data_IF_194829119010
#
_entry.id   IF_194829119010
#
_cell.length_a   1.000
_cell.length_b   1.000
_cell.length_c   1.000
_cell.angle_alpha   90.00
_cell.angle_beta   90.00
_cell.angle_gamma   90.00
#
_symmetry.space_group_name_H-M   'P 1'
#
loop_
_entity.id
_entity.type
_entity.pdbx_description
1 polymer ?
#
# COMPACT_ATOMS: atom_id res chain seq x y z
N UNK A 1 3.40 -12.18 13.37
CA UNK A 1 4.54 -12.30 13.01
C UNK A 1 5.04 -10.53 12.59
N UNK A 2 5.79 -10.17 13.05
CA UNK A 2 6.30 -8.41 12.37
C UNK A 2 7.67 -8.64 11.45
N UNK A 3 7.88 -8.39 10.02
CA UNK A 3 9.10 -8.82 9.28
C UNK A 3 9.35 -7.24 8.46
N UNK A 4 10.86 -7.39 8.72
CA UNK A 4 11.41 -6.23 8.24
C UNK A 4 10.61 -4.94 9.05
N UNK A 5 10.46 -4.96 10.19
CA UNK A 5 9.48 -3.70 10.80
C UNK A 5 10.55 -3.91 11.99
N UNK A 6 10.77 -2.64 12.52
CA UNK A 6 11.06 -2.37 14.17
C UNK A 6 9.67 -1.88 14.66
N UNK A 7 10.11 -2.32 16.24
CA UNK A 7 9.31 -2.00 17.39
C UNK A 7 8.50 -0.13 17.44
N UNK A 8 9.67 0.37 17.22
CA UNK A 8 9.62 1.50 16.65
C UNK A 8 8.49 2.09 15.97
N UNK A 9 8.43 1.32 14.82
CA UNK A 9 7.47 1.88 13.87
C UNK A 9 5.91 0.79 13.69
N UNK A 10 5.64 0.65 14.69
CA UNK A 10 4.27 -0.22 15.05
C UNK A 10 3.16 0.73 14.96
N UNK A 11 3.58 1.82 15.57
CA UNK A 11 2.66 3.28 15.69
C UNK A 11 2.40 4.16 14.40
N UNK A 12 3.79 3.55 13.50
CA UNK A 12 3.65 4.10 12.06
C UNK A 12 2.18 4.63 11.45
N UNK A 13 2.02 5.86 10.45
CA UNK A 13 0.58 5.46 9.63
C UNK A 13 0.85 4.57 8.57
N UNK A 14 0.42 3.82 8.07
CA UNK A 14 -0.09 3.27 6.73
C UNK A 14 -1.59 4.13 6.37
N UNK A 15 -1.42 3.52 4.53
CA UNK A 15 -2.56 3.87 4.18
C UNK A 15 -2.97 2.96 2.93
N UNK A 16 -4.17 2.91 2.94
CA UNK A 16 -4.62 1.80 1.53
C UNK A 16 -5.64 2.92 0.69
N UNK A 17 -5.71 2.72 -0.17
CA UNK A 17 -6.92 3.18 -1.24
C UNK A 17 -7.33 2.15 -1.80
N UNK A 18 -8.84 2.13 -1.53
CA UNK A 18 -10.32 1.20 -1.52
C UNK A 18 -11.56 2.26 -2.76
N UNK A 19 -12.13 1.15 -3.24
CA UNK A 19 -13.27 2.15 -4.10
C UNK A 19 -14.12 2.36 -2.66
N UNK A 20 -14.87 3.62 -3.42
CA UNK A 20 -16.07 3.99 -2.26
C UNK A 20 -16.70 2.81 -1.58
N UNK A 21 -17.71 1.97 -2.54
CA UNK A 21 -18.37 1.06 -2.15
C UNK A 21 -17.67 -0.60 -1.04
N UNK A 22 -16.17 -0.15 -1.45
CA UNK A 22 -15.59 -1.55 -0.64
C UNK A 22 -15.23 -1.19 0.89
N UNK A 23 -15.24 0.76 0.99
CA UNK A 23 -15.60 1.33 2.28
C UNK A 23 -16.58 0.95 2.74
N UNK A 24 -17.91 1.59 2.34
CA UNK A 24 -19.22 0.89 2.60
C UNK A 24 -19.10 -0.19 3.45
N UNK A 25 -19.45 -1.64 2.16
CA UNK A 25 -19.46 -2.90 2.81
C UNK A 25 -18.51 -3.03 3.72
N UNK A 26 -17.61 -2.61 3.75
CA UNK A 26 -16.21 -2.81 4.97
C UNK A 26 -16.84 -2.15 6.33
N UNK A 27 -17.97 -1.61 6.26
CA UNK A 27 -18.65 -0.83 7.54
C UNK A 27 -19.74 -1.52 7.59
N UNK A 28 -20.50 -2.10 6.69
CA UNK A 28 -21.82 -2.61 7.11
C UNK A 28 -21.39 -4.29 6.96
N UNK A 29 -20.79 -4.54 6.62
CA UNK A 29 -19.94 -6.43 7.01
C UNK A 29 -19.47 -6.17 8.28
N UNK A 30 -18.93 -5.12 8.70
CA UNK A 30 -17.73 -5.34 9.87
C UNK A 30 -16.51 -6.28 9.69
N UNK A 31 -16.30 -6.37 8.30
CA UNK A 31 -14.87 -7.00 7.58
C UNK A 31 -13.95 -6.76 7.43
N UNK A 32 -12.67 -7.06 7.74
CA UNK A 32 -11.86 -6.73 6.87
C UNK A 32 -11.20 -7.66 5.58
N UNK A 33 -10.90 -7.79 4.51
CA UNK A 33 -10.63 -8.62 3.26
C UNK A 33 -9.58 -9.05 2.74
N UNK A 34 -8.99 -9.85 3.03
CA UNK A 34 -7.55 -10.27 1.97
C UNK A 34 -8.28 -11.13 1.17
N UNK A 35 -7.09 -11.32 0.00
CA UNK A 35 -7.03 -12.04 -0.94
C UNK A 35 -5.95 -12.98 -1.62
N UNK A 36 -6.16 -14.38 -2.47
CA UNK A 36 -5.00 -15.07 -2.16
C UNK A 36 -4.02 -13.85 -3.56
N UNK A 37 -2.78 -14.30 -3.17
CA UNK A 37 -2.42 -13.36 -4.04
C UNK A 37 -2.11 -13.56 -5.73
N UNK A 38 -2.51 -14.98 -5.82
CA UNK A 38 -3.00 -15.12 -7.25
C UNK A 38 -3.63 -14.10 -8.13
N UNK A 39 -4.43 -13.43 -7.28
CA UNK A 39 -5.54 -12.04 -7.74
C UNK A 39 -4.55 -11.07 -7.98
N UNK A 40 -3.78 -10.78 -7.02
CA UNK A 40 -2.36 -9.53 -7.33
C UNK A 40 -2.07 -9.47 -9.15
N UNK A 41 -2.17 -8.38 -9.34
CA UNK A 41 -2.02 -7.93 -10.53
C UNK A 41 0.20 -8.37 -11.32
N UNK A 42 0.50 -8.46 -10.25
CA UNK A 42 2.02 -8.49 -10.53
C UNK A 42 2.57 -10.35 -10.38
N UNK A 43 2.76 -10.80 -11.82
CA UNK A 43 2.54 -12.20 -11.70
C UNK A 43 4.06 -12.78 -11.32
N UNK A 44 4.86 -11.57 -11.14
CA UNK A 44 5.95 -12.20 -10.30
C UNK A 44 6.07 -12.36 -8.82
N UNK A 45 5.19 -11.63 -8.27
CA UNK A 45 4.64 -12.31 -6.63
C UNK A 45 4.87 -13.90 -6.65
N UNK A 46 3.68 -14.02 -7.53
CA UNK A 46 3.57 -16.01 -7.10
C UNK A 46 4.92 -16.79 -7.72
N UNK A 47 5.86 -16.16 -8.57
CA UNK A 47 7.03 -17.24 -9.17
C UNK A 47 7.29 -17.95 -8.04
N UNK A 48 7.68 -17.99 -6.47
CA UNK A 48 8.25 -18.44 -5.78
C UNK A 48 7.50 -19.50 -5.08
N UNK A 49 5.96 -18.89 -4.92
CA UNK A 49 4.91 -19.92 -4.18
C UNK A 49 4.75 -20.65 -5.37
N UNK A 50 4.79 -20.80 -6.69
CA UNK A 50 4.64 -21.64 -7.80
C UNK A 50 5.80 -22.32 -8.03
N UNK A 51 6.81 -22.31 -7.48
CA UNK A 51 8.14 -23.43 -7.66
C UNK A 51 7.62 -24.22 -7.69
N UNK A 52 8.62 -25.52 -8.55
CA UNK A 52 8.73 -26.59 -8.07
C UNK A 52 9.78 -27.49 -7.36
N UNK A 53 9.18 -28.16 -6.64
CA UNK A 53 10.57 -28.69 -6.14
C UNK A 53 11.03 -30.31 -6.59
N UNK A 54 12.34 -30.61 -7.45
CA UNK A 54 12.72 -31.69 -7.86
C UNK A 54 13.18 -32.41 -7.17
N UNK A 55 13.08 -34.04 -6.59
CA UNK A 55 14.02 -34.87 -5.85
C UNK A 55 14.99 -34.96 -6.59
N UNK A 56 16.29 -35.69 -5.83
CA UNK A 56 16.95 -36.58 -6.98
C UNK A 56 16.53 -37.91 -7.14
N UNK A 57 15.81 -38.02 -7.09
CA UNK A 57 15.13 -39.68 -7.54
C UNK A 57 14.65 -39.31 -8.61
N UNK A 58 14.31 -37.95 -9.17
CA UNK A 58 13.86 -37.29 -10.29
C UNK A 58 12.27 -37.11 -10.06
N UNK A 59 11.56 -37.13 -8.94
CA UNK A 59 10.61 -36.76 -8.98
C UNK A 59 9.78 -35.38 -8.19
N UNK A 60 8.85 -34.49 -8.88
CA UNK A 60 8.61 -33.15 -8.79
C UNK A 60 7.39 -33.34 -8.21
N UNK A 61 7.61 -32.02 -7.09
CA UNK A 61 6.34 -31.72 -6.03
C UNK A 61 5.89 -30.40 -6.34
N UNK A 62 5.16 -30.17 -6.67
CA UNK A 62 4.29 -28.57 -6.81
C UNK A 62 3.74 -28.08 -5.37
N UNK A 63 3.89 -27.14 -4.74
CA UNK A 63 3.94 -26.65 -3.97
C UNK A 63 2.30 -25.95 -4.01
N UNK A 64 1.18 -26.23 -3.37
CA UNK A 64 0.08 -25.34 -2.82
C UNK A 64 0.26 -24.37 -1.94
N UNK A 65 1.17 -23.81 -1.58
CA UNK A 65 1.30 -23.19 -0.54
C UNK A 65 0.47 -21.72 -0.55
N UNK A 66 0.70 -21.41 -2.23
CA UNK A 66 -0.06 -19.86 -2.61
C UNK A 66 -1.93 -20.20 -2.65
N UNK A 67 -1.88 -21.28 -2.66
CA UNK A 67 -3.64 -21.58 -2.45
C UNK A 67 -3.85 -21.38 -0.33
N UNK A 68 -2.71 -21.42 0.09
CA UNK A 68 -3.14 -21.23 1.52
C UNK A 68 -3.05 -19.74 2.07
N UNK A 69 -2.60 -19.03 1.74
CA UNK A 69 -1.80 -17.74 1.36
C UNK A 69 -2.85 -16.61 1.27
N UNK A 70 -3.01 -16.07 1.57
CA UNK A 70 -3.93 -14.36 1.41
C UNK A 70 -3.31 -13.41 2.41
N UNK A 71 -3.52 -11.87 1.29
CA UNK A 71 -3.09 -10.93 1.85
C UNK A 71 -3.39 -9.35 1.17
N UNK A 72 -2.91 -8.41 1.51
CA UNK A 72 -3.39 -7.63 1.53
C UNK A 72 -2.46 -6.23 2.09
N UNK A 73 -2.12 -5.28 0.81
CA UNK A 73 -1.44 -4.35 0.09
C UNK A 73 -1.52 -3.28 0.80
N UNK A 74 -0.48 -2.37 1.57
CA UNK A 74 -0.70 -1.02 2.08
C UNK A 74 0.44 -0.02 1.83
N UNK A 75 0.39 0.89 1.77
CA UNK A 75 1.75 1.74 1.44
C UNK A 75 1.89 2.53 2.65
N UNK A 76 3.57 3.02 3.07
CA UNK A 76 3.86 4.07 4.12
C UNK A 76 3.39 5.29 3.85
N UNK A 77 3.13 5.62 2.33
CA UNK A 77 3.18 6.81 1.38
C UNK A 77 2.11 7.72 1.80
N UNK A 78 2.93 8.72 2.43
CA UNK A 78 1.55 9.61 2.63
C UNK A 78 0.53 10.21 1.95
N UNK A 79 1.32 10.91 0.78
CA UNK A 79 1.01 11.68 -0.65
C UNK A 79 1.84 11.52 -1.89
N UNK A 80 0.81 10.18 -2.75
CA UNK A 80 1.43 10.06 -3.95
C UNK A 80 0.40 10.51 -4.77
N UNK A 81 0.56 11.37 -5.50
CA UNK A 81 0.11 11.14 -6.67
C UNK A 81 -0.29 10.06 -7.62
N UNK A 82 0.91 9.49 -7.80
CA UNK A 82 0.75 7.89 -8.57
C UNK A 82 0.06 6.90 -8.46
N UNK A 83 0.04 6.88 -6.59
CA UNK A 83 -0.84 6.21 -5.57
C UNK A 83 -2.48 6.11 -6.59
N UNK A 84 -2.74 7.75 -6.37
CA UNK A 84 -4.23 8.13 -7.19
C UNK A 84 -4.45 7.24 -7.75
N UNK A 85 -3.74 8.06 -8.90
CA UNK A 85 -3.84 7.22 -10.84
C UNK A 85 -3.89 5.93 -10.87
N UNK A 86 -3.18 5.56 -10.13
CA UNK A 86 -3.02 3.84 -10.30
C UNK A 86 -4.15 3.03 -9.71
N UNK A 87 -5.19 3.61 -8.11
CA UNK A 87 -6.02 3.06 -7.75
C UNK A 87 -7.29 3.55 -7.39
N UNK A 88 -7.40 4.76 -8.49
CA UNK A 88 -8.41 5.54 -8.59
C UNK A 88 -8.76 6.16 -9.86
N UNK A 89 -8.98 5.10 -10.69
CA UNK A 89 -9.03 5.52 -12.28
C UNK A 89 -10.31 6.18 -12.29
N UNK A 90 -11.35 6.10 -11.51
CA UNK A 90 -12.92 7.17 -11.97
C UNK A 90 -12.79 8.41 -10.67
N UNK A 91 -12.14 8.31 -9.73
CA UNK A 91 -11.86 9.30 -8.67
C UNK A 91 -12.62 9.36 -7.53
N UNK A 92 -13.22 7.84 -7.38
CA UNK A 92 -14.24 7.45 -6.60
C UNK A 92 -13.65 6.67 -5.40
N UNK A 93 -12.39 6.43 -5.54
CA UNK A 93 -11.44 5.85 -4.62
C UNK A 93 -11.59 6.69 -3.55
N UNK A 94 -11.19 6.22 -2.23
CA UNK A 94 -11.17 6.91 -1.16
C UNK A 94 -9.78 6.36 -0.47
N UNK A 95 -8.89 6.92 0.37
CA UNK A 95 -7.96 6.46 0.98
C UNK A 95 -8.34 6.33 2.69
N UNK A 96 -8.04 4.86 2.94
CA UNK A 96 -7.73 4.71 4.08
C UNK A 96 -6.74 5.06 4.74
N UNK A 97 -6.48 5.21 6.57
CA UNK A 97 -5.41 5.01 7.21
C UNK A 97 -5.16 4.19 8.39
N UNK A 98 -4.31 3.49 8.70
CA UNK A 98 -4.51 2.96 10.32
C UNK A 98 -3.18 3.30 10.76
N UNK A 99 -2.92 2.32 12.01
CA UNK A 99 -1.07 1.94 12.00
C UNK A 99 -1.02 0.50 11.53
N UNK A 100 0.18 -0.02 12.13
CA UNK A 100 0.99 -1.06 11.59
C UNK A 100 0.34 -2.09 12.51
N UNK A 101 0.22 -1.58 13.80
CA UNK A 101 -0.02 -2.38 15.28
C UNK A 101 -1.56 -2.91 15.03
N UNK A 102 -2.51 -1.86 14.36
CA UNK A 102 -3.74 -1.72 14.77
C UNK A 102 -4.26 -3.16 13.64
N UNK A 103 -3.43 -3.05 12.46
CA UNK A 103 -4.03 -3.82 11.29
C UNK A 103 -3.24 -5.15 12.12
N UNK A 104 -2.34 -5.72 12.34
CA UNK A 104 -1.94 -6.78 12.59
C UNK A 104 -2.46 -7.27 13.81
N UNK A 105 -2.67 -6.45 14.84
CA UNK A 105 -3.57 -7.20 15.96
C UNK A 105 -5.15 -7.13 15.69
N UNK A 106 -6.18 -6.53 14.72
CA UNK A 106 -6.59 -6.95 14.16
C UNK A 106 -7.38 -8.47 13.81
N UNK A 107 -5.82 -8.87 12.88
CA UNK A 107 -6.46 -9.67 12.55
C UNK A 107 -5.58 -11.19 13.65
N UNK A 108 -4.64 -10.76 14.50
CA UNK A 108 -4.15 -11.73 15.54
C UNK A 108 -5.12 -11.81 16.12
N UNK A 109 -6.49 -11.02 16.78
CA UNK A 109 -7.34 -11.41 17.30
C UNK A 109 -8.12 -12.05 16.91
N UNK A 110 -8.52 -11.79 15.39
CA UNK A 110 -9.48 -12.72 14.86
C UNK A 110 -9.03 -14.75 14.22
N UNK A 111 -7.93 -14.69 14.66
CA UNK A 111 -7.05 -15.71 14.55
C UNK A 111 -6.91 -16.48 16.31
N UNK A 112 -7.24 -15.67 17.31
CA UNK A 112 -6.99 -16.53 18.31
C UNK A 112 -7.83 -17.60 18.80
N UNK A 113 -9.04 -17.64 18.03
CA UNK A 113 -9.35 -19.14 17.91
C UNK A 113 -9.35 -19.97 17.29
N UNK A 114 -8.73 -19.76 15.79
CA UNK A 114 -8.12 -20.75 14.90
C UNK A 114 -6.49 -21.36 14.64
N UNK A 115 -6.96 -22.22 15.45
CA UNK A 115 -5.89 -23.47 14.68
C UNK A 115 -5.38 -23.87 13.60
N UNK A 116 -4.19 -23.69 13.57
CA UNK A 116 -3.38 -23.85 12.40
C UNK A 116 -3.99 -22.48 11.03
N UNK A 117 -3.46 -21.28 12.05
CA UNK A 117 -3.66 -19.82 11.50
C UNK A 117 -2.09 -18.70 11.98
N UNK A 118 -1.31 -18.53 10.85
CA UNK A 118 -0.74 -18.10 11.28
C UNK A 118 -0.67 -16.41 10.77
N UNK A 119 0.29 -14.77 10.90
CA UNK A 119 -0.19 -14.09 10.55
C UNK A 119 0.74 -13.09 10.61
N UNK A 120 1.45 -12.54 9.65
CA UNK A 120 2.15 -11.58 9.68
C UNK A 120 2.43 -10.00 8.72
N UNK A 121 2.49 -9.05 9.50
CA UNK A 121 2.54 -7.89 9.04
C UNK A 121 4.10 -7.62 8.60
N UNK A 122 4.77 -7.25 6.94
CA UNK A 122 6.22 -6.96 6.71
C UNK A 122 5.79 -5.47 5.55
N UNK A 123 7.29 -5.17 6.02
CA UNK A 123 7.52 -4.32 4.93
C UNK A 123 8.57 -4.98 3.28
N UNK A 124 7.97 -4.50 2.38
CA UNK A 124 8.42 -4.97 1.50
C UNK A 124 9.61 -4.57 0.93
N UNK A 125 10.96 -5.53 0.36
CA UNK A 125 12.32 -5.05 -0.08
C UNK A 125 12.12 -5.38 -1.58
N UNK A 126 12.57 -4.22 -1.95
CA UNK A 126 12.80 -4.25 -3.53
C UNK A 126 14.16 -4.23 -3.91
N UNK A 127 14.11 -5.44 -4.61
CA UNK A 127 15.39 -6.20 -5.46
C UNK A 127 15.96 -6.69 -6.79
N UNK A 128 16.87 -6.96 -7.34
CA UNK A 128 16.89 -6.98 -8.64
C UNK A 128 15.94 -8.86 -8.73
N UNK A 129 15.97 -8.86 -9.74
CA UNK A 129 15.45 -10.04 -10.39
C UNK A 129 16.68 -11.26 -10.23
N UNK A 130 17.46 -11.34 -10.46
CA UNK A 130 18.99 -12.33 -10.03
C UNK A 130 18.85 -12.24 -8.16
N UNK A 131 18.46 -11.43 -7.48
CA UNK A 131 18.75 -11.52 -5.83
C UNK A 131 16.99 -12.22 -5.35
N UNK A 132 16.21 -11.92 -6.04
CA UNK A 132 14.83 -12.68 -5.80
C UNK A 132 14.77 -14.12 -6.00
N UNK A 133 15.55 -14.13 -7.28
CA UNK A 133 15.79 -15.67 -7.77
C UNK A 133 16.49 -16.53 -6.82
N UNK A 134 17.94 -15.76 -6.03
CA UNK A 134 18.56 -16.01 -4.92
C UNK A 134 18.06 -16.52 -3.86
N UNK A 135 17.15 -15.56 -3.26
CA UNK A 135 16.02 -15.90 -2.19
C UNK A 135 15.10 -17.01 -2.34
N UNK A 136 14.33 -17.00 -3.37
CA UNK A 136 13.70 -17.80 -3.59
C UNK A 136 14.25 -19.49 -3.55
N UNK A 137 15.38 -19.24 -3.76
CA UNK A 137 16.55 -21.04 -3.79
C UNK A 137 16.94 -21.04 -2.20
N UNK A 138 16.83 -20.02 -1.72
CA UNK A 138 17.38 -19.81 -0.37
C UNK A 138 16.33 -20.49 0.93
N UNK A 139 15.05 -20.24 0.44
CA UNK A 139 13.86 -20.37 1.21
C UNK A 139 13.38 -21.42 1.64
N UNK A 140 14.28 -22.43 0.60
CA UNK A 140 13.65 -24.06 0.79
C UNK A 140 15.20 -24.86 1.57
N UNK A 141 15.21 -25.27 2.55
CA UNK A 141 16.97 -26.27 2.91
C UNK A 141 16.78 -27.44 1.89
N UNK A 142 17.53 -27.50 2.20
CA UNK A 142 18.03 -28.65 1.45
C UNK A 142 17.33 -29.87 1.26
N UNK A 143 16.35 -30.29 2.37
CA UNK A 143 15.35 -31.21 2.33
C UNK A 143 14.15 -31.27 2.02
N UNK A 144 13.81 -29.66 1.39
CA UNK A 144 12.62 -29.17 0.75
C UNK A 144 11.58 -28.32 1.54
N UNK A 145 12.09 -27.96 3.12
CA UNK A 145 11.33 -27.78 4.16
C UNK A 145 11.50 -26.13 4.00
N UNK A 146 10.50 -25.63 3.71
CA UNK A 146 10.09 -24.11 4.52
C UNK A 146 9.84 -23.18 5.63
N UNK A 147 10.57 -22.82 6.54
CA UNK A 147 10.00 -21.95 7.65
C UNK A 147 8.89 -20.93 7.46
N UNK A 148 8.02 -20.98 8.24
CA UNK A 148 6.80 -19.78 7.81
C UNK A 148 7.35 -18.39 7.51
N UNK A 149 8.67 -18.03 8.57
CA UNK A 149 9.16 -16.54 8.11
C UNK A 149 9.94 -16.84 6.98
N UNK A 150 10.73 -17.62 6.67
CA UNK A 150 11.49 -18.12 5.07
C UNK A 150 9.63 -17.76 4.23
N UNK A 151 8.57 -18.39 4.51
CA UNK A 151 7.38 -18.40 2.94
C UNK A 151 7.14 -16.89 3.81
N UNK A 152 6.78 -15.87 4.14
CA UNK A 152 6.36 -14.76 4.26
C UNK A 152 7.58 -13.26 3.81
N UNK A 153 8.79 -14.17 3.86
CA UNK A 153 9.68 -13.09 3.29
C UNK A 153 9.56 -13.33 1.37
N UNK A 154 9.46 -14.62 1.39
CA UNK A 154 9.03 -14.85 -0.09
C UNK A 154 8.01 -14.00 -0.94
N UNK A 155 6.91 -13.16 -0.07
CA UNK A 155 5.75 -12.51 -0.70
C UNK A 155 6.18 -11.05 0.06
N UNK A 156 7.97 -11.01 0.63
CA UNK A 156 7.99 -9.72 1.11
C UNK A 156 8.90 -8.99 0.20
N UNK A 157 9.36 -9.28 -0.81
CA UNK A 157 10.21 -9.20 -2.29
C UNK A 157 9.44 -8.58 -3.24
N UNK A 158 9.70 -7.36 -4.34
CA UNK A 158 9.21 -7.31 -5.43
C UNK A 158 10.10 -6.19 -6.12
N UNK A 159 10.02 -6.61 -7.59
CA UNK A 159 10.99 -5.51 -8.60
C UNK A 159 11.45 -4.42 -8.07
N UNK A 160 12.60 -3.62 -8.23
CA UNK A 160 12.71 -2.31 -7.91
C UNK A 160 11.95 -1.49 -8.59
N UNK A 161 11.32 -1.68 -9.72
CA UNK A 161 10.77 -0.68 -10.33
C UNK A 161 9.27 -0.38 -9.43
N UNK A 162 9.06 -1.31 -8.50
CA UNK A 162 7.59 -0.96 -7.89
C UNK A 162 8.23 -0.41 -6.56
N UNK A 163 9.21 0.44 -6.20
CA UNK A 163 9.80 0.32 -5.37
C UNK A 163 9.12 1.88 -4.95
N UNK A 164 8.10 3.00 -5.76
CA UNK A 164 7.50 3.92 -4.93
C UNK A 164 5.94 3.75 -4.68
N UNK A 165 6.09 2.44 -4.56
CA UNK A 165 4.56 2.12 -3.82
C UNK A 165 4.83 1.65 -2.69
N UNK A 166 6.24 2.14 -1.83
CA UNK A 166 6.66 1.75 -0.58
C UNK A 166 5.88 0.88 0.59
N UNK A 167 5.78 -0.43 -0.03
CA UNK A 167 4.76 -1.00 0.23
C UNK A 167 4.96 -1.99 1.87
N UNK A 168 3.81 -2.20 2.45
CA UNK A 168 3.78 -2.92 3.55
C UNK A 168 2.21 -3.87 3.58
N UNK A 169 2.85 -5.35 3.64
CA UNK A 169 1.71 -5.99 3.50
C UNK A 169 0.99 -6.66 4.79
N UNK A 170 0.25 -7.27 4.82
CA UNK A 170 -0.71 -8.21 6.11
C UNK A 170 -0.84 -9.44 5.26
N UNK A 171 -0.38 -10.24 5.74
CA UNK A 171 -0.13 -11.54 5.15
C UNK A 171 -0.98 -12.96 6.28
N UNK A 172 -1.90 -13.54 5.47
CA UNK A 172 -2.84 -15.03 6.61
C UNK A 172 -1.97 -15.92 6.13
N UNK A 173 -1.58 -17.00 7.00
CA UNK A 173 -1.66 -18.27 6.28
C UNK A 173 -2.23 -19.24 6.81
N UNK A 174 -3.22 -20.37 6.40
CA UNK A 174 -4.00 -21.32 6.82
C UNK A 174 -2.85 -22.21 6.30
N UNK A 175 -2.62 -23.41 7.49
CA UNK A 175 -1.93 -24.46 7.02
C UNK A 175 -2.72 -25.23 7.81
N UNK A 176 -4.24 -25.35 7.88
CA UNK A 176 -5.07 -26.28 7.91
C UNK A 176 -5.12 -27.68 7.38
N UNK A 177 -5.48 -28.77 7.76
CA UNK A 177 -5.65 -30.07 6.89
C UNK A 177 -5.89 -29.90 5.47
N UNK A 178 -7.24 -29.02 5.47
CA UNK A 178 -8.03 -28.96 4.15
C UNK A 178 -7.45 -27.82 3.31
N UNK A 179 -7.53 -27.75 1.95
CA UNK A 179 -7.38 -26.29 1.66
C UNK A 179 -8.20 -25.65 1.22
N UNK A 180 -7.67 -24.37 1.46
CA UNK A 180 -9.28 -23.27 1.39
C UNK A 180 -9.67 -23.37 0.17
N UNK A 181 -10.86 -23.27 0.08
CA UNK A 181 -11.48 -23.00 -1.08
C UNK A 181 -11.88 -22.22 -1.76
N UNK A 182 -11.89 -21.11 -0.90
CA UNK A 182 -12.54 -19.19 -1.46
C UNK A 182 -11.25 -18.34 -1.63
N UNK A 183 -11.19 -17.96 -2.93
CA UNK A 183 -9.82 -17.07 -2.62
C UNK A 183 -9.43 -15.59 -1.83
N UNK A 184 -11.10 -15.81 -1.25
CA UNK A 184 -11.17 -14.53 -0.39
C UNK A 184 -10.88 -15.18 0.79
N UNK A 185 -10.26 -14.24 1.82
CA UNK A 185 -10.54 -14.44 3.68
C UNK A 185 -10.70 -13.13 3.91
N UNK A 186 -11.66 -13.55 4.60
CA UNK A 186 -12.11 -11.79 5.48
C UNK A 186 -12.80 -12.55 7.02
N UNK A 187 -12.33 -11.39 8.17
CA UNK A 187 -12.42 -11.52 8.92
C UNK A 187 -12.90 -10.46 9.64
N UNK A 188 -13.49 -10.31 10.93
CA UNK A 188 -14.65 -9.58 11.51
C UNK A 188 -13.12 -8.61 12.11
N UNK A 189 -14.04 -7.35 12.14
CA UNK A 189 -12.71 -5.72 12.80
C UNK A 189 -14.03 -4.82 13.23
N UNK A 190 -13.88 -4.02 13.78
CA UNK A 190 -13.93 -2.59 14.17
C UNK A 190 -13.72 -1.66 13.07
N UNK A 191 -14.66 -1.50 12.58
CA UNK A 191 -13.53 -0.49 11.26
C UNK A 191 -13.91 0.73 12.05
N UNK A 192 -14.67 1.05 12.94
CA UNK A 192 -14.02 2.57 14.06
C UNK A 192 -13.05 2.67 14.46
N UNK A 193 -12.62 1.91 15.16
CA UNK A 193 -11.48 1.09 15.68
C UNK A 193 -10.06 1.26 14.82
N UNK A 194 -10.18 0.57 13.68
CA UNK A 194 -9.10 0.01 13.05
C UNK A 194 -8.94 1.32 11.82
N UNK A 195 -10.19 2.53 11.83
CA UNK A 195 -9.75 3.08 10.65
C UNK A 195 -9.72 4.77 11.61
N UNK A 196 -8.35 5.29 11.10
CA UNK A 196 -8.01 6.41 11.85
C UNK A 196 -8.01 8.03 11.31
N UNK A 197 -8.27 7.66 9.57
CA UNK A 197 -8.73 8.67 8.76
C UNK A 197 -9.09 8.20 7.30
N UNK A 198 -10.53 8.43 6.96
CA UNK A 198 -10.76 8.72 5.63
C UNK A 198 -10.33 10.05 4.50
N UNK A 199 -9.50 9.95 3.57
CA UNK A 199 -9.23 10.77 2.70
C UNK A 199 -10.15 10.32 1.71
N UNK A 200 -10.66 11.32 0.57
CA UNK A 200 -11.11 11.29 -0.60
C UNK A 200 -10.47 12.09 -1.54
N UNK A 201 -10.63 11.20 -2.50
CA UNK A 201 -9.71 11.43 -3.96
C UNK A 201 -9.36 13.25 -4.17
N UNK A 202 -8.26 13.73 -4.20
CA UNK A 202 -7.69 14.85 -4.18
C UNK A 202 -8.18 15.38 -5.37
N UNK A 203 -8.54 14.92 -6.64
CA UNK A 203 -9.36 15.23 -7.54
C UNK A 203 -10.62 15.44 -7.83
N UNK A 204 -11.47 15.49 -6.81
CA UNK A 204 -12.54 15.86 -6.85
C UNK A 204 -12.87 17.03 -6.35
N UNK A 205 -14.44 17.30 -7.13
CA UNK A 205 -14.15 18.92 -6.75
C UNK A 205 -14.82 18.88 -4.96
N UNK A 206 -14.64 20.28 -4.68
CA UNK A 206 -15.19 20.69 -3.42
C UNK A 206 -16.74 19.78 -3.07
N UNK A 207 -17.36 20.46 -3.93
CA UNK A 207 -18.77 20.12 -3.59
C UNK A 207 -18.86 18.72 -3.36
N UNK A 208 -18.36 17.97 -4.37
CA UNK A 208 -18.35 16.48 -4.61
C UNK A 208 -17.86 15.73 -3.18
N UNK A 209 -16.67 16.39 -3.02
CA UNK A 209 -16.12 16.29 -1.61
C UNK A 209 -17.12 15.86 -0.08
N UNK A 210 -18.09 17.24 -0.08
CA UNK A 210 -18.80 17.64 1.13
C UNK A 210 -20.16 16.60 0.78
N UNK A 211 -20.44 16.17 -0.36
CA UNK A 211 -21.47 15.41 -0.72
C UNK A 211 -20.91 13.96 -0.25
N UNK A 212 -19.89 13.47 -0.83
CA UNK A 212 -19.21 12.40 -0.67
C UNK A 212 -18.99 12.47 0.85
N UNK A 213 -18.19 13.17 1.48
CA UNK A 213 -18.09 12.91 3.20
C UNK A 213 -19.20 12.88 3.80
N UNK A 214 -20.62 13.74 4.04
CA UNK A 214 -21.87 14.00 4.22
C UNK A 214 -22.58 12.10 3.54
N UNK A 215 -22.22 11.56 3.01
CA UNK A 215 -22.77 9.84 2.45
C UNK A 215 -21.85 9.19 3.19
N UNK A 216 -20.32 8.83 3.26
CA UNK A 216 -19.69 8.39 4.30
C UNK A 216 -20.51 8.20 5.71
N UNK A 217 -20.68 9.58 6.08
CA UNK A 217 -20.89 9.57 7.36
C UNK A 217 -22.36 9.16 7.86
N UNK A 218 -23.39 9.50 6.86
CA UNK A 218 -25.01 8.56 6.83
C UNK A 218 -24.79 7.37 6.90
N UNK A 219 -24.16 6.83 6.13
CA UNK A 219 -24.05 4.90 5.38
C UNK A 219 -23.42 4.24 6.77
N UNK A 220 -22.04 4.94 7.51
CA UNK A 220 -20.97 4.55 7.68
C UNK A 220 -21.39 4.28 9.35
N UNK A 221 -22.03 5.72 9.75
CA UNK A 221 -21.35 6.40 11.24
C UNK A 221 -19.88 6.60 11.86
N UNK A 222 -19.14 6.40 10.94
CA UNK A 222 -18.19 6.63 10.84
C UNK A 222 -17.62 8.36 11.57
N UNK A 223 -17.26 8.29 12.75
CA UNK A 223 -17.24 10.19 13.44
C UNK A 223 -15.42 10.42 12.90
N UNK A 224 -14.69 9.73 13.02
CA UNK A 224 -12.94 9.95 12.91
C UNK A 224 -12.67 10.69 11.83
N UNK A 225 -11.95 11.56 11.35
CA UNK A 225 -11.26 12.27 10.44
C UNK A 225 -11.90 11.88 8.65
N UNK A 226 -12.31 13.02 8.27
CA UNK A 226 -12.97 12.62 6.93
C UNK A 226 -12.14 14.05 6.02
N UNK A 227 -10.88 13.51 5.18
CA UNK A 227 -10.08 15.12 5.11
C UNK A 227 -10.09 14.76 3.42
N UNK A 228 -9.68 15.98 2.55
CA UNK A 228 -9.58 16.08 1.12
C UNK A 228 -8.47 16.47 1.28
N UNK A 229 -7.75 16.14 0.16
CA UNK A 229 -5.94 16.10 0.28
C UNK A 229 -5.66 17.75 -0.53
N UNK A 230 -4.81 18.69 0.13
CA UNK A 230 -4.22 19.98 -0.27
C UNK A 230 -3.49 19.63 -1.95
N UNK A 231 -3.53 18.24 -2.13
CA UNK A 231 -2.35 18.14 -3.24
C UNK A 231 -2.12 19.18 -4.40
N UNK A 232 -3.74 19.34 -5.02
CA UNK A 232 -3.96 20.24 -6.33
C UNK A 232 -4.55 21.67 -5.68
N UNK A 233 -4.38 22.06 -4.53
CA UNK A 233 -5.28 23.39 -3.90
C UNK A 233 -3.85 24.45 -4.57
N UNK A 234 -3.83 25.30 -5.61
CA UNK A 234 -2.74 26.41 -5.79
C UNK A 234 -2.55 26.93 -4.57
N UNK A 235 -1.16 27.29 -4.27
CA UNK A 235 -0.72 28.23 -3.20
C UNK A 235 -1.35 29.86 -3.74
N UNK A 236 -1.99 30.04 -2.28
CA UNK A 236 -1.81 31.90 -2.54
C UNK A 236 -0.96 32.58 -3.30
N UNK A 237 -1.61 33.36 -4.54
CA UNK A 237 -0.60 34.06 -5.46
C UNK A 237 0.19 35.18 -4.96
N UNK A 238 1.51 35.18 -5.23
CA UNK A 238 2.30 35.60 -4.48
C UNK A 238 2.62 37.26 -5.24
N UNK A 239 2.90 38.20 -4.43
CA UNK A 239 3.15 39.51 -4.96
C UNK A 239 4.76 39.65 -4.51
N UNK A 240 5.20 39.74 -5.85
CA UNK A 240 6.55 40.42 -6.45
C UNK A 240 7.06 41.66 -6.83
N UNK A 241 7.39 42.17 -5.88
CA UNK A 241 7.92 43.46 -6.15
C UNK A 241 9.34 43.35 -6.83
N UNK A 242 9.76 43.80 -7.85
CA UNK A 242 10.59 44.04 -9.13
C UNK A 242 11.10 45.68 -8.75
N UNK A 243 12.76 45.75 -9.21
CA UNK A 243 12.79 47.05 -9.41
C UNK A 243 13.18 46.92 -10.83
N UNK A 244 12.15 47.89 -11.32
CA UNK A 244 12.36 47.94 -12.79
C UNK A 244 13.82 48.69 -13.53
N UNK A 245 15.00 48.25 -13.72
CA UNK A 245 15.97 49.02 -14.31
C UNK A 245 15.98 49.37 -15.46
N UNK A 246 16.00 50.55 -15.75
CA UNK A 246 15.92 51.45 -17.26
C UNK A 246 17.53 51.35 -17.26
N UNK A 247 17.58 50.53 -18.42
CA UNK A 247 18.82 50.56 -18.96
C UNK A 247 19.49 51.67 -19.35
N UNK A 248 19.70 52.66 -19.13
CA UNK A 248 19.79 54.20 -20.30
C UNK A 248 21.22 53.76 -21.22
N UNK A 249 21.10 53.15 -22.28
CA UNK A 249 21.45 52.78 -23.56
C UNK A 249 21.55 54.47 -24.06
N UNK A 250 22.91 55.69 -23.41
CA UNK A 250 23.40 56.63 -23.52
C UNK A 250 23.85 56.84 -24.85
N UNK A 251 23.29 56.87 -26.55
CA UNK A 251 24.00 57.40 -27.67
C UNK A 251 24.81 58.59 -27.43
N UNK A 252 25.98 57.70 -27.16
CA UNK A 252 26.72 58.81 -27.53
C UNK A 252 26.59 59.76 -28.71
N UNK A 253 26.50 61.53 -28.64
CA UNK A 253 27.21 61.96 -29.98
C UNK A 253 28.61 62.55 -29.53
N UNK A 254 29.05 62.90 -30.36
CA UNK A 254 30.58 63.33 -29.94
C UNK A 254 30.40 64.99 -29.63
N UNK A 255 31.76 65.30 -28.66
CA UNK A 255 32.27 66.75 -27.98
C UNK A 255 32.40 67.78 -29.55
N UNK A 256 31.52 68.99 -29.00
CA UNK A 256 32.02 70.34 -29.72
C UNK A 256 32.47 70.75 -28.76
N UNK A 257 33.78 71.15 -28.46
CA UNK A 257 34.69 71.92 -27.39
C UNK A 257 34.54 73.51 -28.08
N UNK A 258 34.39 74.16 -27.24
CA UNK A 258 34.78 76.01 -28.12
C UNK A 258 34.96 76.99 -26.94
N UNK A 259 36.07 77.27 -26.32
CA UNK A 259 36.44 78.16 -25.70
C UNK A 259 35.92 79.45 -25.52
N UNK A 260 35.65 80.35 -24.21
CA UNK A 260 36.27 81.03 -23.69
C UNK A 260 35.19 81.44 -22.23
#
# INVERSE_FOLDING_TARGET
>A
MYINLKETEYDNYIYRIISYERLIEMFETRKNTLVKPKLWEDTFENFVLKSKLKFLDGSVITLDTHERLYGQCWTISNASDAMWRIYSHDKKSIRIRTTVGKLVSSLSIANANGAMKEACIGKVEYKSEAQIMALAKKAFTRNGQMTFGSLFRTLLVKRKAFEHEKEVRLIQLDWGNELPKNDIFSYEIDPHELITQIMIDPRTSYQDFEIMKDNIRKKTGYEGDIKRSLLYRLPETVTLEIEQIFSNLNSQAPEGDASV
#
